data_IF_697823779347
#
_entry.id   IF_697823779347
#
_cell.length_a   1.000
_cell.length_b   1.000
_cell.length_c   1.000
_cell.angle_alpha   90.00
_cell.angle_beta   90.00
_cell.angle_gamma   90.00
#
_symmetry.space_group_name_H-M   'P 1'
#
loop_
_entity.id
_entity.type
_entity.pdbx_description
1 polymer ?
#
# COMPACT_ATOMS: atom_id res chain seq x y z
N UNK A 1 35.51 12.36 -38.74
CA UNK A 1 35.58 12.76 -40.13
C UNK A 1 34.67 12.24 -41.10
N UNK A 2 33.30 12.61 -40.75
CA UNK A 2 32.22 12.18 -41.92
C UNK A 2 31.39 14.06 -41.66
N UNK A 3 31.71 14.97 -41.82
CA UNK A 3 31.59 16.33 -41.98
C UNK A 3 30.63 16.92 -42.80
N UNK A 4 29.97 15.65 -43.55
CA UNK A 4 28.90 16.48 -44.94
C UNK A 4 27.50 15.40 -44.72
N UNK A 5 27.01 16.09 -43.29
CA UNK A 5 25.25 16.01 -43.96
C UNK A 5 24.59 17.26 -43.03
N UNK A 6 24.70 18.32 -43.57
CA UNK A 6 23.67 19.17 -43.20
C UNK A 6 22.55 19.60 -42.84
N UNK A 7 22.38 17.58 -42.06
CA UNK A 7 20.92 18.09 -41.32
C UNK A 7 21.21 18.63 -39.74
N UNK A 8 20.31 19.91 -39.95
CA UNK A 8 19.96 20.79 -38.09
C UNK A 8 19.50 19.28 -37.32
N UNK A 9 20.12 18.86 -36.19
CA UNK A 9 19.80 18.19 -35.12
C UNK A 9 18.11 18.29 -34.77
N UNK A 10 16.98 17.32 -35.80
CA UNK A 10 15.92 17.49 -35.73
C UNK A 10 15.23 17.27 -33.86
N UNK A 11 15.28 18.38 -33.67
CA UNK A 11 14.88 18.71 -32.03
C UNK A 11 13.18 17.95 -31.47
N UNK A 12 13.52 16.45 -31.12
CA UNK A 12 12.37 15.81 -31.33
C UNK A 12 11.80 16.41 -29.82
N UNK A 13 11.50 17.36 -29.95
CA UNK A 13 10.72 18.18 -28.88
C UNK A 13 9.60 17.36 -28.74
N UNK A 14 8.69 16.77 -29.59
CA UNK A 14 7.21 16.35 -29.74
C UNK A 14 7.84 14.65 -28.84
N UNK A 15 8.86 14.25 -28.93
CA UNK A 15 9.28 12.85 -28.59
C UNK A 15 9.11 13.21 -26.61
N UNK A 16 9.78 14.46 -26.63
CA UNK A 16 10.61 14.81 -25.15
C UNK A 16 8.61 14.87 -24.59
N UNK A 17 7.85 15.75 -25.20
CA UNK A 17 6.78 16.52 -24.25
C UNK A 17 5.83 14.82 -23.93
N UNK A 18 5.61 13.90 -25.56
CA UNK A 18 5.04 12.85 -25.40
C UNK A 18 5.15 11.86 -23.49
N UNK A 19 6.51 12.13 -24.04
CA UNK A 19 7.43 11.11 -22.55
C UNK A 19 7.09 11.47 -21.36
N UNK A 20 7.07 13.23 -21.06
CA UNK A 20 6.52 14.12 -20.19
C UNK A 20 4.92 13.47 -20.30
N UNK A 21 4.17 13.48 -21.04
CA UNK A 21 2.83 12.94 -21.31
C UNK A 21 2.11 11.76 -20.48
N UNK A 22 2.97 10.65 -20.62
CA UNK A 22 2.92 9.43 -20.69
C UNK A 22 3.47 8.94 -19.28
N UNK A 23 4.42 10.17 -18.70
CA UNK A 23 5.00 9.68 -17.42
C UNK A 23 4.36 8.95 -16.02
N UNK A 24 2.98 10.05 -16.00
CA UNK A 24 1.77 9.92 -14.85
C UNK A 24 1.44 8.74 -15.17
N UNK A 25 0.97 8.38 -15.96
CA UNK A 25 -0.03 6.72 -16.51
C UNK A 25 0.97 5.57 -15.65
N UNK A 26 2.40 5.66 -16.33
CA UNK A 26 3.54 4.37 -15.91
C UNK A 26 3.45 4.54 -14.39
N UNK A 27 3.92 5.75 -13.94
CA UNK A 27 3.34 5.79 -12.65
C UNK A 27 2.53 5.36 -11.62
N UNK A 28 1.08 5.74 -12.64
CA UNK A 28 -0.25 5.10 -11.88
C UNK A 28 -0.01 3.64 -12.18
N UNK A 29 0.12 3.08 -12.82
CA UNK A 29 0.07 1.35 -13.10
C UNK A 29 1.26 0.50 -12.36
N UNK A 30 2.40 1.57 -12.18
CA UNK A 30 3.18 0.64 -11.72
C UNK A 30 2.53 1.10 -9.82
N UNK A 31 2.03 2.11 -9.15
CA UNK A 31 1.65 2.09 -7.78
C UNK A 31 0.70 1.23 -7.57
N UNK A 32 -0.04 0.87 -8.94
CA UNK A 32 -1.29 0.26 -8.63
C UNK A 32 -1.06 -1.54 -8.70
N UNK A 33 0.01 -1.82 -9.42
CA UNK A 33 0.61 -3.18 -9.22
C UNK A 33 1.43 -3.26 -7.98
N UNK A 34 2.08 -2.43 -7.53
CA UNK A 34 2.65 -2.83 -6.06
C UNK A 34 1.93 -2.71 -4.97
N UNK A 35 0.69 -1.86 -4.84
CA UNK A 35 -0.07 -1.80 -3.73
C UNK A 35 -1.33 -2.89 -4.11
N UNK A 36 -1.56 -3.63 -4.67
CA UNK A 36 -2.26 -4.68 -5.07
C UNK A 36 -1.42 -6.29 -4.47
N UNK A 37 0.00 -6.48 -5.22
CA UNK A 37 0.99 -7.16 -4.25
C UNK A 37 1.30 -6.98 -3.13
N UNK A 38 1.53 -6.20 -2.57
CA UNK A 38 1.77 -5.80 -1.18
C UNK A 38 0.83 -6.04 -0.17
N UNK A 39 -0.45 -5.20 -0.44
CA UNK A 39 -1.86 -5.62 0.16
C UNK A 39 -2.65 -7.19 0.27
N UNK A 40 -1.93 -7.62 -0.84
CA UNK A 40 -2.41 -8.90 -1.10
C UNK A 40 -1.38 -9.76 0.31
N UNK A 41 0.11 -9.45 0.02
CA UNK A 41 0.74 -9.83 0.79
C UNK A 41 0.62 -9.80 2.76
N UNK A 42 0.21 -8.76 2.45
CA UNK A 42 0.49 -8.04 3.90
C UNK A 42 -1.10 -8.16 4.72
N UNK A 43 -2.02 -8.85 4.09
CA UNK A 43 -3.23 -9.58 4.38
C UNK A 43 -3.18 -10.71 4.53
N UNK A 44 -2.64 -11.44 3.79
CA UNK A 44 -1.98 -12.79 4.01
C UNK A 44 -1.34 -13.72 4.68
N UNK A 45 -0.30 -13.01 5.07
CA UNK A 45 1.11 -13.42 5.87
C UNK A 45 0.87 -13.05 7.25
N UNK A 46 1.12 -14.28 7.82
CA UNK A 46 1.33 -13.86 9.27
C UNK A 46 2.11 -12.93 9.52
N UNK A 47 1.56 -12.06 10.99
CA UNK A 47 2.48 -10.71 11.21
C UNK A 47 3.83 -10.85 11.66
N UNK A 48 4.20 -11.79 11.95
CA UNK A 48 4.98 -12.12 12.76
C UNK A 48 6.50 -12.64 11.86
N UNK A 49 5.49 -12.52 10.32
CA UNK A 49 6.62 -12.90 9.29
C UNK A 49 6.91 -11.44 8.19
N UNK A 50 6.29 -10.30 8.48
CA UNK A 50 6.40 -9.36 8.44
C UNK A 50 7.27 -8.40 8.91
N UNK A 51 8.48 -7.42 8.35
CA UNK A 51 9.73 -6.40 8.73
C UNK A 51 8.43 -5.28 8.62
N UNK A 52 8.20 -4.81 10.25
CA UNK A 52 7.16 -3.59 10.51
C UNK A 52 7.98 -2.44 9.95
N UNK A 53 9.06 -2.18 9.28
CA UNK A 53 9.75 -1.09 9.02
C UNK A 53 9.57 -1.28 7.42
N UNK A 54 9.33 -2.14 6.67
CA UNK A 54 9.41 -2.24 5.09
C UNK A 54 8.21 -1.81 5.12
N UNK A 55 7.23 -2.75 6.16
CA UNK A 55 5.77 -2.13 5.57
C UNK A 55 5.59 -0.89 5.86
N UNK A 56 6.11 -0.32 6.78
CA UNK A 56 5.57 1.19 7.27
C UNK A 56 6.26 2.16 5.94
N UNK A 57 7.01 1.47 5.43
CA UNK A 57 8.26 2.27 4.44
C UNK A 57 7.31 2.12 3.06
N UNK A 58 7.05 1.49 2.34
CA UNK A 58 6.39 0.87 1.39
C UNK A 58 5.00 1.48 1.51
N UNK A 59 4.06 1.77 2.90
CA UNK A 59 2.78 2.53 3.10
C UNK A 59 3.11 3.71 2.22
N UNK A 60 3.97 4.20 3.78
CA UNK A 60 4.17 5.75 3.17
C UNK A 60 4.74 6.49 2.19
N UNK A 61 5.59 5.68 1.00
CA UNK A 61 5.49 5.35 -0.05
C UNK A 61 4.41 5.23 -1.32
N UNK A 62 3.54 4.87 -1.12
CA UNK A 62 2.65 4.30 -1.70
C UNK A 62 1.33 4.83 -1.70
N UNK A 63 1.31 5.60 -0.68
CA UNK A 63 0.59 6.46 0.09
C UNK A 63 0.58 8.24 -0.37
N UNK A 64 2.13 8.97 -0.30
CA UNK A 64 2.23 9.74 -1.13
C UNK A 64 2.59 9.76 -2.58
N UNK A 65 2.56 8.83 -3.19
CA UNK A 65 2.53 8.81 -4.82
C UNK A 65 1.23 8.52 -5.06
N UNK A 66 0.65 8.07 -4.38
CA UNK A 66 -1.27 8.45 -4.57
C UNK A 66 -1.53 9.59 -4.78
N UNK A 67 -1.13 10.35 -3.90
CA UNK A 67 -1.76 11.36 -3.65
C UNK A 67 -0.68 12.86 -4.84
N UNK A 68 0.30 12.63 -4.71
CA UNK A 68 0.81 13.10 -5.70
C UNK A 68 0.50 13.18 -7.11
N UNK A 69 0.20 11.66 -7.68
CA UNK A 69 -0.93 11.22 -8.77
C UNK A 69 -2.37 11.97 -8.66
N UNK A 70 -3.14 11.62 -7.53
CA UNK A 70 -4.34 12.40 -7.17
C UNK A 70 -4.23 13.56 -8.32
N UNK A 71 -3.79 14.39 -7.43
CA UNK A 71 -3.40 16.00 -7.57
C UNK A 71 -2.57 16.38 -9.24
N UNK A 72 -2.02 15.27 -9.63
CA UNK A 72 -1.56 15.59 -11.53
C UNK A 72 -2.64 15.24 -11.81
N UNK A 73 -2.75 14.33 -11.58
CA UNK A 73 -4.66 13.83 -12.83
C UNK A 73 -5.29 15.07 -12.69
N UNK A 74 -6.06 15.72 -11.06
CA UNK A 74 -6.73 16.88 -11.36
C UNK A 74 -6.40 18.03 -12.08
N UNK A 75 -5.40 18.40 -11.74
CA UNK A 75 -4.60 19.66 -12.36
C UNK A 75 -4.89 19.19 -14.11
N UNK A 76 -4.29 17.68 -14.81
CA UNK A 76 -4.35 17.25 -16.01
C UNK A 76 -5.83 17.51 -16.62
N UNK A 77 -7.03 17.72 -15.63
CA UNK A 77 -8.05 17.42 -15.69
C UNK A 77 -9.15 15.84 -16.16
N UNK A 78 -7.88 15.00 -15.86
CA UNK A 78 -8.42 13.77 -16.02
C UNK A 78 -9.16 12.82 -14.47
N UNK A 79 -10.09 12.65 -14.87
CA UNK A 79 -10.47 12.46 -13.47
C UNK A 79 -10.63 10.46 -13.26
N UNK A 80 -10.68 10.20 -14.74
CA UNK A 80 -10.76 8.69 -14.70
C UNK A 80 -9.43 8.15 -13.85
N UNK A 81 -8.37 8.38 -14.68
CA UNK A 81 -7.00 8.22 -13.77
C UNK A 81 -6.50 8.45 -12.52
N UNK A 82 -6.93 9.45 -11.99
CA UNK A 82 -7.72 10.47 -10.78
C UNK A 82 -8.01 9.39 -9.91
N UNK A 83 -9.34 8.88 -10.38
CA UNK A 83 -10.41 7.67 -9.51
C UNK A 83 -9.73 6.37 -9.26
N UNK A 84 -8.48 6.22 -10.43
CA UNK A 84 -8.17 5.07 -9.57
C UNK A 84 -6.56 5.55 -8.56
N UNK A 85 -5.97 6.66 -8.11
CA UNK A 85 -5.03 6.79 -7.70
C UNK A 85 -5.46 7.26 -6.69
N UNK A 86 -6.81 8.00 -6.09
CA UNK A 86 -7.75 8.19 -5.44
C UNK A 86 -8.33 6.78 -4.68
N UNK A 87 -8.65 5.95 -5.06
CA UNK A 87 -9.22 4.10 -4.43
C UNK A 87 -7.76 3.67 -3.85
N UNK A 88 -6.60 3.81 -4.39
CA UNK A 88 -5.51 2.97 -3.65
C UNK A 88 -5.09 3.98 -2.83
N UNK A 89 -5.00 5.05 -2.73
CA UNK A 89 -5.16 6.50 -1.12
C UNK A 89 -6.20 5.69 0.07
N UNK A 90 -6.88 5.84 -0.40
CA UNK A 90 -8.47 5.36 0.60
C UNK A 90 -8.09 4.14 1.15
N UNK A 91 -8.13 3.09 -0.04
CA UNK A 91 -7.57 1.58 0.87
C UNK A 91 -5.96 1.71 1.83
N UNK A 92 -4.99 2.33 1.41
CA UNK A 92 -4.15 2.85 2.20
C UNK A 92 -4.31 3.39 3.10
N UNK A 93 -5.08 4.32 3.27
CA UNK A 93 -5.73 5.09 4.70
C UNK A 93 -6.60 4.35 5.36
N UNK A 94 -6.99 3.68 4.94
CA UNK A 94 -8.61 2.63 5.36
C UNK A 94 -7.17 1.31 6.44
N UNK A 95 -6.44 0.90 5.79
CA UNK A 95 -4.89 0.00 6.36
C UNK A 95 -3.73 0.75 7.16
N UNK A 96 -4.11 1.88 7.10
CA UNK A 96 -2.79 2.40 8.28
C UNK A 96 -2.91 2.32 9.52
N UNK A 97 -4.63 2.12 10.36
CA UNK A 97 -4.78 1.62 11.45
C UNK A 97 -3.75 -0.30 11.35
N UNK A 98 -3.36 -1.01 10.74
CA UNK A 98 -3.04 -1.98 11.23
C UNK A 98 -1.79 -1.93 11.35
N UNK A 99 -0.97 -0.83 10.63
CA UNK A 99 0.74 -0.42 10.92
C UNK A 99 1.05 -0.31 12.31
N UNK A 100 0.65 0.00 13.23
CA UNK A 100 1.09 -0.42 14.61
C UNK A 100 0.61 -1.74 15.55
N UNK A 101 -0.21 -2.33 15.17
CA UNK A 101 -0.24 -3.90 15.48
C UNK A 101 0.96 -4.65 14.71
N UNK A 102 1.04 -4.52 13.22
CA UNK A 102 1.82 -5.11 12.91
C UNK A 102 3.06 -4.86 13.57
N UNK A 103 3.99 -3.43 14.05
CA UNK A 103 4.64 -3.31 14.57
C UNK A 103 4.90 -4.10 16.13
N UNK A 104 3.78 -3.64 16.84
CA UNK A 104 3.65 -3.87 17.99
C UNK A 104 3.74 -5.97 18.30
N UNK A 105 3.60 -6.61 17.33
CA UNK A 105 3.24 -8.09 17.07
C UNK A 105 5.02 -8.87 16.59
N UNK A 106 5.24 -8.02 16.22
CA UNK A 106 6.86 -8.77 15.57
C UNK A 106 8.16 -8.17 16.32
N UNK A 107 7.73 -6.70 16.81
CA UNK A 107 8.77 -5.95 17.52
C UNK A 107 9.19 -5.89 18.94
N UNK A 108 7.90 -6.21 19.55
CA UNK A 108 7.50 -6.55 21.14
C UNK A 108 8.10 -7.75 21.52
N UNK A 109 8.68 -7.75 22.83
CA UNK A 109 8.82 -9.07 23.20
C UNK A 109 7.77 -9.54 23.95
N UNK A 110 6.90 -10.63 22.89
CA UNK A 110 5.57 -10.65 23.18
C UNK A 110 5.92 -12.10 24.18
N UNK A 111 5.74 -12.35 25.51
CA UNK A 111 6.13 -13.51 26.16
C UNK A 111 4.60 -14.16 26.03
N UNK A 112 4.94 -15.42 26.31
CA UNK A 112 3.53 -16.61 25.77
C UNK A 112 2.47 -16.17 26.90
N UNK A 113 2.43 -15.24 27.85
CA UNK A 113 1.55 -14.57 28.82
C UNK A 113 0.73 -13.79 27.75
N UNK A 114 0.90 -12.95 27.50
CA UNK A 114 0.42 -12.26 26.56
C UNK A 114 0.46 -12.73 24.99
N UNK A 115 0.76 -13.70 24.47
CA UNK A 115 0.09 -14.43 23.34
C UNK A 115 -1.34 -15.38 24.00
N UNK A 116 -0.87 -15.46 25.53
CA UNK A 116 -2.03 -16.40 25.60
C UNK A 116 -3.75 -15.34 25.68
N UNK A 117 -3.24 -14.30 26.80
CA UNK A 117 -4.69 -12.94 26.53
C UNK A 117 -4.40 -12.76 25.04
N UNK A 118 -4.01 -13.03 24.01
CA UNK A 118 -4.00 -12.56 22.71
C UNK A 118 -5.37 -13.31 21.75
N UNK A 119 -4.81 -14.77 21.97
CA UNK A 119 -5.52 -15.98 22.08
C UNK A 119 -6.91 -16.24 22.14
N UNK A 120 -7.24 -16.08 23.63
CA UNK A 120 -8.26 -15.43 24.68
C UNK A 120 -9.14 -14.49 23.56
N UNK A 121 -8.55 -13.51 23.35
CA UNK A 121 -9.44 -12.26 22.83
C UNK A 121 -9.66 -12.76 21.18
N UNK A 122 -8.61 -13.13 20.83
CA UNK A 122 -9.34 -13.81 18.85
C UNK A 122 -10.21 -15.07 18.72
N UNK A 123 -9.92 -15.71 19.87
CA UNK A 123 -11.19 -16.46 19.75
C UNK A 123 -10.45 -18.21 19.00
N UNK A 124 -11.55 -18.86 19.14
CA UNK A 124 -11.19 -20.48 18.35
C UNK A 124 -10.81 -20.42 17.26
N UNK A 125 -9.81 -21.09 16.74
CA UNK A 125 -9.03 -20.79 15.49
C UNK A 125 -7.57 -20.20 15.13
N UNK A 126 -7.09 -19.45 16.35
CA UNK A 126 -5.95 -18.78 16.10
C UNK A 126 -5.33 -18.95 17.67
N UNK A 127 -4.55 -19.95 17.34
CA UNK A 127 -3.92 -20.59 19.35
C UNK A 127 -2.54 -20.39 18.57
N UNK A 128 -1.72 -20.33 17.72
CA UNK A 128 -0.35 -19.68 17.14
C UNK A 128 0.09 -18.49 16.88
N UNK A 129 1.24 -18.01 16.81
CA UNK A 129 1.68 -16.87 16.53
C UNK A 129 1.64 -17.03 14.76
N UNK A 130 1.48 -17.69 14.12
CA UNK A 130 1.53 -18.04 12.75
C UNK A 130 0.15 -18.03 12.25
N UNK A 131 -0.99 -17.95 13.18
CA UNK A 131 -2.13 -17.41 12.83
C UNK A 131 -2.76 -16.09 12.86
N UNK A 132 -1.77 -15.31 13.41
CA UNK A 132 -2.08 -13.77 13.87
C UNK A 132 -1.95 -13.39 12.45
N UNK A 133 -2.87 -12.64 11.81
CA UNK A 133 -2.77 -12.10 10.55
C UNK A 133 -4.16 -11.00 10.34
N UNK A 134 -3.86 -10.45 8.93
CA UNK A 134 -5.12 -9.33 8.89
C UNK A 134 -6.17 -10.21 9.19
N UNK A 135 -7.20 -11.51 8.82
CA UNK A 135 -8.56 -11.74 9.05
C UNK A 135 -8.17 -12.09 9.61
N UNK A 136 -7.70 -12.64 11.13
CA UNK A 136 -7.48 -12.66 12.50
C UNK A 136 -8.81 -11.49 13.33
N UNK A 137 -7.38 -10.55 13.30
CA UNK A 137 -7.71 -9.65 13.82
C UNK A 137 -8.77 -8.40 13.82
N UNK A 138 -9.05 -8.66 12.01
CA UNK A 138 -10.40 -7.66 11.02
C UNK A 138 -11.97 -8.44 12.12
N UNK A 139 -11.18 -10.05 11.46
CA UNK A 139 -12.79 -10.85 12.65
C UNK A 139 -13.03 -9.88 14.21
N UNK A 140 -12.25 -9.81 15.02
CA UNK A 140 -12.72 -9.44 16.90
C UNK A 140 -13.44 -8.02 16.50
N UNK A 141 -12.30 -7.06 15.58
CA UNK A 141 -12.92 -6.05 15.05
C UNK A 141 -14.21 -6.04 15.10
N UNK A 142 -14.97 -6.40 14.34
CA UNK A 142 -16.83 -6.59 13.42
C UNK A 142 -16.72 -7.28 14.96
N UNK A 143 -16.36 -8.25 15.19
CA UNK A 143 -17.50 -8.45 16.73
C UNK A 143 -17.46 -7.43 17.37
N UNK A 144 -16.26 -6.93 18.09
CA UNK A 144 -16.55 -5.72 19.06
C UNK A 144 -17.39 -4.41 18.40
N UNK A 145 -17.05 -4.54 17.18
CA UNK A 145 -18.15 -3.36 16.37
C UNK A 145 -19.88 -3.55 17.09
N UNK A 146 -19.87 -5.00 16.57
CA UNK A 146 -21.44 -5.78 16.64
C UNK A 146 -21.95 -5.77 18.06
N UNK A 147 -21.16 -6.04 19.24
CA UNK A 147 -21.24 -6.01 20.49
C UNK A 147 -21.71 -4.68 21.09
N UNK A 148 -20.61 -3.18 20.54
CA UNK A 148 -21.20 -2.03 20.84
C UNK A 148 -22.47 -1.29 20.37
N UNK A 149 -23.27 -2.13 19.41
CA UNK A 149 -24.03 -1.03 18.65
C UNK A 149 -25.42 -2.64 19.22
N UNK A 150 -25.41 -3.27 20.27
CA UNK A 150 -26.48 -3.96 21.09
C UNK A 150 -27.11 -3.19 22.08
#
# INVERSE_FOLDING_TARGET
QEEIIGFDPTEFDQVAKLQKDIKPFDELWSLYLEYYEKSKEWRTVAFCNLNPDDVSKDHKTMFNTSNKLKNTFERAKMPSPGKVADTVNRNLNDWRKFLPVISAVCTEGLKDRHWERIFKTLGPGVDTKEAVNFKAINRILNLLLLKSKS
#
